data_IF_012074520114
#
_entry.id   IF_012074520114
#
_cell.length_a   1.000
_cell.length_b   1.000
_cell.length_c   1.000
_cell.angle_alpha   90.00
_cell.angle_beta   90.00
_cell.angle_gamma   90.00
#
_symmetry.space_group_name_H-M   'P 1'
#
loop_
_entity.id
_entity.type
_entity.pdbx_description
1 polymer ?
#
# COMPACT_ATOMS: atom_id res chain seq x y z
N UNK A 1 -77.69 -31.46 11.56
CA UNK A 1 -76.62 -30.62 12.40
C UNK A 1 -75.79 -30.27 11.24
N UNK A 2 -75.73 -28.87 10.49
CA UNK A 2 -74.87 -28.92 9.72
C UNK A 2 -73.61 -28.28 10.21
N UNK A 3 -72.22 -28.95 10.08
CA UNK A 3 -70.97 -28.55 10.53
C UNK A 3 -70.61 -27.40 9.40
N UNK A 4 -70.39 -26.32 10.43
CA UNK A 4 -70.04 -25.02 10.41
C UNK A 4 -69.45 -24.87 9.22
N UNK A 5 -68.72 -24.37 7.74
CA UNK A 5 -67.96 -24.32 7.33
C UNK A 5 -67.03 -23.34 8.06
N UNK A 6 -65.98 -23.49 8.62
CA UNK A 6 -64.68 -22.78 9.29
C UNK A 6 -64.00 -23.59 10.11
N UNK A 7 -64.00 -24.17 10.97
CA UNK A 7 -62.66 -24.85 11.84
C UNK A 7 -62.05 -25.92 10.68
N UNK A 8 -62.22 -26.26 9.70
CA UNK A 8 -61.09 -27.50 9.39
C UNK A 8 -60.54 -26.82 8.19
N UNK A 9 -60.83 -25.99 7.90
CA UNK A 9 -60.30 -24.99 6.93
C UNK A 9 -58.99 -23.80 7.85
N UNK A 10 -58.98 -23.41 9.22
CA UNK A 10 -58.14 -23.30 10.12
C UNK A 10 -56.88 -24.53 10.40
N UNK A 11 -57.15 -25.38 10.83
CA UNK A 11 -56.80 -26.51 11.03
C UNK A 11 -56.28 -26.92 9.94
N UNK A 12 -56.67 -26.72 8.42
CA UNK A 12 -55.50 -27.02 7.15
C UNK A 12 -54.81 -26.08 7.23
N UNK A 13 -54.92 -25.43 7.33
CA UNK A 13 -54.26 -23.89 7.36
C UNK A 13 -52.27 -23.81 7.96
N UNK A 14 -53.23 -24.31 9.52
CA UNK A 14 -52.21 -24.70 10.37
C UNK A 14 -51.34 -25.85 10.25
N UNK A 15 -51.81 -26.79 9.85
CA UNK A 15 -50.97 -27.87 9.02
C UNK A 15 -50.25 -27.05 7.96
N UNK A 16 -50.70 -26.71 7.02
CA UNK A 16 -49.91 -26.52 5.55
C UNK A 16 -48.61 -25.51 6.07
N UNK A 17 -49.00 -24.73 6.82
CA UNK A 17 -48.25 -23.06 7.36
C UNK A 17 -46.96 -24.36 8.18
N UNK A 18 -47.34 -25.24 8.92
CA UNK A 18 -45.99 -26.15 9.64
C UNK A 18 -45.48 -27.16 8.57
N UNK A 19 -45.98 -27.51 7.20
CA UNK A 19 -45.91 -28.53 6.76
C UNK A 19 -44.47 -27.38 5.43
N UNK A 20 -44.91 -26.42 5.20
CA UNK A 20 -44.05 -25.59 4.16
C UNK A 20 -42.93 -24.89 5.24
N UNK A 21 -43.18 -24.68 6.53
CA UNK A 21 -42.23 -24.52 7.46
C UNK A 21 -41.00 -25.40 7.60
N UNK A 22 -41.14 -27.24 7.83
CA UNK A 22 -40.81 -27.49 7.31
C UNK A 22 -39.83 -28.32 6.54
N UNK A 23 -40.40 -27.91 5.08
CA UNK A 23 -39.89 -28.04 4.23
C UNK A 23 -38.61 -27.20 3.58
N UNK A 24 -39.04 -25.74 4.03
CA UNK A 24 -38.48 -24.55 4.07
C UNK A 24 -37.00 -24.78 4.40
N UNK A 25 -37.11 -25.46 5.83
CA UNK A 25 -35.81 -25.60 6.84
C UNK A 25 -35.00 -26.44 5.98
N UNK A 26 -35.87 -28.30 5.64
CA UNK A 26 -35.32 -29.13 5.04
C UNK A 26 -34.54 -28.38 3.41
N UNK A 27 -34.58 -27.67 2.89
CA UNK A 27 -34.31 -27.12 1.86
C UNK A 27 -33.07 -27.09 1.78
N UNK A 28 -33.10 -25.56 3.13
CA UNK A 28 -32.24 -24.68 3.53
C UNK A 28 -31.06 -25.66 4.02
N UNK A 29 -31.32 -26.80 4.90
CA UNK A 29 -30.09 -27.36 5.44
C UNK A 29 -29.90 -28.34 3.79
N UNK A 30 -30.61 -28.88 3.27
CA UNK A 30 -29.76 -29.83 2.08
C UNK A 30 -28.62 -28.73 1.01
N UNK A 31 -29.41 -27.28 1.11
CA UNK A 31 -28.13 -26.05 0.32
C UNK A 31 -27.06 -26.08 1.31
N UNK A 32 -26.93 -25.91 2.36
CA UNK A 32 -26.17 -25.71 3.19
C UNK A 32 -25.17 -26.92 3.20
N UNK A 33 -25.47 -27.94 3.36
CA UNK A 33 -24.41 -29.43 3.17
C UNK A 33 -24.38 -29.23 1.91
N UNK A 34 -24.83 -29.17 0.99
CA UNK A 34 -24.51 -29.14 -0.38
C UNK A 34 -23.36 -27.96 -0.60
N UNK A 35 -23.37 -26.78 -0.19
CA UNK A 35 -22.50 -25.79 -0.09
C UNK A 35 -21.41 -25.78 0.72
N UNK A 36 -20.84 -26.41 1.91
CA UNK A 36 -20.13 -27.12 2.77
C UNK A 36 -18.96 -28.01 1.88
N UNK A 37 -20.03 -28.94 1.41
CA UNK A 37 -19.13 -29.89 0.48
C UNK A 37 -18.47 -29.07 -0.42
N UNK A 38 -18.95 -28.44 -1.39
CA UNK A 38 -18.88 -27.57 -2.25
C UNK A 38 -17.11 -26.36 -2.04
N UNK A 39 -17.21 -26.07 -0.90
CA UNK A 39 -16.53 -25.36 -0.24
C UNK A 39 -14.73 -26.25 0.48
N UNK A 40 -14.96 -27.34 0.83
CA UNK A 40 -14.01 -27.99 1.33
C UNK A 40 -13.67 -28.60 0.02
N UNK A 41 -14.45 -29.36 -1.01
CA UNK A 41 -13.54 -29.87 -2.09
C UNK A 41 -12.95 -28.57 -3.15
N UNK A 42 -13.27 -27.50 -2.82
CA UNK A 42 -12.56 -25.97 -3.57
C UNK A 42 -11.33 -25.63 -2.82
N UNK A 43 -11.46 -25.67 -1.13
CA UNK A 43 -10.32 -25.52 -0.40
C UNK A 43 -8.98 -26.44 -0.85
N UNK A 44 -9.80 -27.57 -0.47
CA UNK A 44 -8.82 -29.12 -0.87
C UNK A 44 -8.17 -28.57 -2.60
N UNK A 45 -8.68 -28.56 -3.91
CA UNK A 45 -7.92 -28.13 -4.99
C UNK A 45 -7.33 -26.65 -5.00
N UNK A 46 -7.63 -25.56 -4.29
CA UNK A 46 -6.77 -24.24 -3.74
C UNK A 46 -5.67 -24.15 -3.25
N UNK A 47 -5.54 -25.32 -2.36
CA UNK A 47 -4.47 -26.07 -1.73
C UNK A 47 -3.42 -26.29 -2.68
N UNK A 48 -3.82 -27.61 -3.80
CA UNK A 48 -3.36 -28.24 -4.20
C UNK A 48 -2.56 -27.28 -5.37
N UNK A 49 -3.33 -26.26 -6.00
CA UNK A 49 -2.58 -25.60 -6.94
C UNK A 49 -2.09 -24.65 -6.52
N UNK A 50 -2.05 -24.14 -5.43
CA UNK A 50 -1.12 -23.30 -4.73
C UNK A 50 0.42 -23.99 -4.60
N UNK A 51 0.20 -25.21 -4.04
CA UNK A 51 1.78 -26.22 -4.13
C UNK A 51 2.28 -26.28 -5.33
N UNK A 52 1.35 -26.74 -6.60
CA UNK A 52 1.46 -26.80 -7.66
C UNK A 52 2.30 -25.59 -8.48
N UNK A 53 1.41 -24.94 -8.19
CA UNK A 53 2.28 -23.70 -8.90
C UNK A 53 2.91 -22.44 -7.86
N UNK A 54 3.53 -22.98 -6.79
CA UNK A 54 3.94 -22.33 -6.07
C UNK A 54 5.34 -20.88 -6.01
N UNK A 55 6.00 -21.90 -7.26
CA UNK A 55 7.04 -21.17 -8.07
C UNK A 55 7.02 -19.95 -8.42
N UNK A 56 5.94 -20.11 -9.53
CA UNK A 56 5.04 -19.17 -10.26
C UNK A 56 4.11 -18.17 -9.77
N UNK A 57 3.55 -18.43 -8.36
CA UNK A 57 3.03 -17.48 -7.50
C UNK A 57 4.40 -16.59 -6.71
N UNK A 58 5.73 -17.37 -6.73
CA UNK A 58 6.38 -16.52 -6.31
C UNK A 58 7.38 -15.68 -7.30
N UNK A 59 7.24 -15.98 -9.00
CA UNK A 59 8.64 -15.14 -10.10
C UNK A 59 7.59 -14.26 -10.44
N UNK A 60 6.05 -14.49 -10.50
CA UNK A 60 5.47 -13.38 -11.31
C UNK A 60 4.23 -13.02 -10.63
N UNK A 61 4.34 -11.69 -10.83
CA UNK A 61 3.36 -11.03 -9.89
C UNK A 61 2.42 -10.70 -10.14
N UNK A 62 1.89 -10.48 -11.67
CA UNK A 62 0.65 -10.58 -12.52
C UNK A 62 -0.34 -12.16 -11.73
N UNK A 63 0.57 -13.00 -12.11
CA UNK A 63 -0.27 -14.21 -11.68
C UNK A 63 0.02 -13.88 -10.10
N UNK A 64 0.64 -13.94 -9.23
CA UNK A 64 0.47 -13.18 -7.95
C UNK A 64 -0.98 -12.66 -7.43
N UNK A 65 -1.05 -11.73 -8.17
CA UNK A 65 -2.40 -10.83 -7.94
C UNK A 65 -3.44 -11.13 -8.02
N UNK A 66 -3.55 -12.20 -9.44
CA UNK A 66 -4.87 -12.41 -9.76
C UNK A 66 -5.07 -13.64 -9.03
N UNK A 67 -4.37 -14.74 -8.14
CA UNK A 67 -4.37 -15.56 -7.19
C UNK A 67 -4.92 -15.25 -5.85
N UNK A 68 -3.93 -14.33 -5.52
CA UNK A 68 -4.69 -13.32 -4.46
C UNK A 68 -6.41 -12.35 -4.86
N UNK A 69 -6.54 -12.05 -5.63
CA UNK A 69 -7.74 -11.61 -6.22
C UNK A 69 -8.67 -12.35 -6.09
N UNK A 70 -8.50 -13.65 -6.18
CA UNK A 70 -9.35 -15.35 -5.90
C UNK A 70 -9.43 -15.22 -4.58
N UNK A 71 -8.16 -15.22 -4.10
CA UNK A 71 -8.28 -15.61 -2.52
C UNK A 71 -9.18 -14.84 -1.82
N UNK A 72 -9.17 -13.73 -1.93
CA UNK A 72 -10.18 -12.41 -1.39
C UNK A 72 -11.67 -12.14 -1.88
N UNK A 73 -11.89 -12.41 -2.85
CA UNK A 73 -13.06 -12.52 -3.21
C UNK A 73 -13.93 -13.89 -2.58
N UNK A 74 -13.46 -14.24 -1.77
CA UNK A 74 -13.78 -16.06 -0.97
C UNK A 74 -13.44 -15.33 0.87
N UNK A 75 -13.29 -14.18 0.67
CA UNK A 75 -12.55 -13.96 2.20
C UNK A 75 -11.42 -14.89 2.48
N UNK A 76 -11.09 -15.66 1.64
CA UNK A 76 -9.87 -16.34 2.28
C UNK A 76 -8.37 -15.15 2.34
N UNK A 77 -8.28 -15.46 3.25
CA UNK A 77 -6.94 -14.21 3.30
C UNK A 77 -5.58 -14.79 3.29
N UNK A 78 -4.66 -14.87 2.34
CA UNK A 78 -3.80 -15.69 2.29
C UNK A 78 -2.61 -15.69 3.28
N UNK A 79 -2.71 -13.97 4.10
CA UNK A 79 -2.02 -13.72 4.41
C UNK A 79 -1.87 -13.62 6.18
N UNK A 80 -3.15 -14.07 6.87
CA UNK A 80 -3.23 -13.86 8.16
C UNK A 80 -3.45 -15.32 8.73
N UNK A 81 -2.49 -16.09 7.83
CA UNK A 81 -1.88 -17.36 8.23
C UNK A 81 -1.38 -17.52 9.59
N UNK A 82 -0.60 -16.53 9.68
CA UNK A 82 0.92 -16.55 10.96
C UNK A 82 0.58 -15.37 12.23
N UNK A 83 -0.33 -14.47 12.12
CA UNK A 83 -1.02 -13.80 13.01
C UNK A 83 -1.80 -14.43 13.55
N UNK A 84 -2.71 -15.63 13.18
CA UNK A 84 -3.80 -15.88 14.01
C UNK A 84 -3.05 -16.62 15.05
N UNK A 85 -1.88 -16.86 15.71
CA UNK A 85 -1.54 -17.61 16.37
C UNK A 85 -1.51 -17.16 18.33
N UNK A 86 -2.53 -15.86 17.92
CA UNK A 86 -2.85 -15.06 19.12
C UNK A 86 -4.88 -15.22 19.28
N UNK A 87 -5.34 -15.93 18.62
CA UNK A 87 -6.71 -16.19 18.71
C UNK A 87 -7.04 -17.96 18.47
N UNK A 88 -7.58 -18.59 19.67
CA UNK A 88 -8.09 -20.20 19.55
C UNK A 88 -9.21 -19.98 19.15
N UNK A 89 -9.34 -19.09 17.81
CA UNK A 89 -10.51 -19.18 17.48
C UNK A 89 -10.44 -19.22 16.01
N UNK A 90 -9.03 -20.30 15.06
CA UNK A 90 -8.95 -20.05 13.88
C UNK A 90 -9.96 -21.51 13.29
N UNK A 91 -11.38 -21.11 13.11
CA UNK A 91 -11.68 -22.16 11.60
C UNK A 91 -11.69 -21.48 10.38
N UNK A 92 -10.26 -21.09 10.55
CA UNK A 92 -10.38 -20.40 9.13
C UNK A 92 -9.06 -21.15 8.02
N UNK A 93 -9.10 -21.19 7.09
CA UNK A 93 -8.23 -21.68 5.40
C UNK A 93 -6.72 -20.67 5.95
N UNK A 94 -6.85 -19.77 6.95
CA UNK A 94 -5.54 -19.09 7.19
C UNK A 94 -4.47 -19.52 7.76
N UNK A 95 -4.34 -20.27 8.84
CA UNK A 95 -3.42 -20.83 9.10
C UNK A 95 -2.57 -21.81 8.44
N UNK A 96 -3.51 -22.73 6.94
CA UNK A 96 -2.84 -23.41 6.40
C UNK A 96 -1.77 -22.28 5.46
N UNK A 97 -1.94 -21.49 4.45
CA UNK A 97 -1.06 -21.11 3.57
C UNK A 97 0.39 -20.73 4.40
N UNK A 98 0.34 -20.67 5.51
CA UNK A 98 1.61 -20.33 6.26
C UNK A 98 2.70 -21.42 6.31
N UNK A 99 1.77 -22.78 6.47
CA UNK A 99 2.38 -23.90 6.29
C UNK A 99 2.67 -24.06 4.94
N UNK A 100 2.37 -23.56 4.00
CA UNK A 100 2.55 -23.77 2.38
C UNK A 100 4.12 -22.62 2.22
N UNK A 101 4.07 -21.93 3.41
CA UNK A 101 4.97 -20.72 2.84
C UNK A 101 5.00 -19.96 1.58
N UNK A 102 3.52 -20.01 1.39
CA UNK A 102 3.48 -18.73 0.22
C UNK A 102 3.50 -17.61 0.81
N UNK A 103 3.53 -17.30 2.68
CA UNK A 103 3.71 -15.92 3.46
C UNK A 103 5.11 -15.24 3.42
N UNK A 104 6.31 -16.79 2.76
CA UNK A 104 7.68 -16.07 3.40
C UNK A 104 8.21 -15.30 2.69
N UNK A 105 7.29 -15.15 1.24
CA UNK A 105 7.74 -14.08 0.08
C UNK A 105 7.16 -12.79 0.59
N UNK A 106 6.17 -12.34 1.77
CA UNK A 106 5.74 -11.24 1.51
C UNK A 106 6.05 -10.77 3.00
N UNK A 107 6.52 -11.35 4.09
CA UNK A 107 7.60 -11.10 5.51
C UNK A 107 8.85 -10.48 4.77
N UNK A 108 9.33 -11.03 3.59
CA UNK A 108 11.05 -10.72 3.08
C UNK A 108 10.72 -9.44 2.46
N UNK A 109 9.26 -9.51 1.71
CA UNK A 109 9.37 -7.75 1.40
C UNK A 109 8.83 -6.59 2.45
N UNK A 110 8.24 -7.09 3.57
CA UNK A 110 8.05 -6.14 4.86
C UNK A 110 9.17 -6.16 5.52
N UNK A 111 10.50 -7.07 5.76
CA UNK A 111 11.05 -6.77 6.37
C UNK A 111 12.14 -5.70 5.64
N UNK A 112 12.51 -5.57 4.37
CA UNK A 112 13.14 -4.86 3.07
C UNK A 112 12.34 -3.50 3.00
N UNK A 113 10.76 -3.41 3.49
CA UNK A 113 10.06 -2.26 3.31
C UNK A 113 10.82 -1.59 4.83
N UNK A 114 10.83 -1.97 5.65
CA UNK A 114 11.28 -1.54 7.17
C UNK A 114 13.13 -1.12 7.10
N UNK A 115 13.83 -1.91 6.23
CA UNK A 115 15.15 -1.50 6.46
C UNK A 115 15.03 -0.49 5.17
N UNK A 116 14.76 0.01 4.39
CA UNK A 116 14.16 0.72 3.71
C UNK A 116 14.08 2.21 3.86
N UNK A 117 12.89 1.64 5.14
CA UNK A 117 12.33 2.98 5.83
C UNK A 117 13.16 3.41 6.33
N UNK A 118 13.75 3.07 7.45
CA UNK A 118 15.05 3.26 8.57
C UNK A 118 15.74 4.11 8.01
N UNK A 119 16.53 3.55 7.10
CA UNK A 119 17.56 3.95 6.25
C UNK A 119 17.65 5.30 5.70
N UNK A 120 16.58 5.39 5.03
CA UNK A 120 15.92 6.66 4.33
C UNK A 120 15.33 7.88 5.28
N UNK A 121 15.19 7.20 6.14
CA UNK A 121 14.74 8.48 7.14
C UNK A 121 14.86 9.58 7.40
N UNK A 122 16.67 9.42 7.52
CA UNK A 122 17.47 11.52 7.90
C UNK A 122 17.31 11.99 6.09
N UNK A 123 17.40 11.16 4.92
CA UNK A 123 17.12 11.85 3.77
C UNK A 123 15.66 12.33 3.60
N UNK A 124 14.40 11.40 4.12
CA UNK A 124 13.39 11.97 3.24
C UNK A 124 12.15 12.16 4.13
N UNK A 125 12.62 12.24 5.71
CA UNK A 125 11.64 12.64 6.73
C UNK A 125 10.13 11.63 6.86
N UNK A 126 10.96 10.12 6.64
CA UNK A 126 10.25 9.28 6.48
C UNK A 126 9.24 9.34 5.42
N UNK A 127 8.96 10.07 4.39
CA UNK A 127 7.82 9.71 3.34
C UNK A 127 8.76 9.35 1.83
N UNK A 128 7.99 8.24 1.73
CA UNK A 128 8.73 7.87 0.20
C UNK A 128 7.06 7.17 -1.03
N UNK A 129 7.98 7.47 -2.26
CA UNK A 129 7.37 7.13 -2.93
C UNK A 129 7.04 5.81 -3.08
N UNK A 130 6.02 5.27 -3.48
CA UNK A 130 6.11 3.61 -3.76
C UNK A 130 6.87 3.38 -4.64
N UNK A 131 6.59 3.74 -6.30
CA UNK A 131 7.61 3.11 -7.01
C UNK A 131 9.39 4.06 -6.72
N UNK A 132 9.34 5.04 -5.77
CA UNK A 132 10.91 4.90 -5.48
C UNK A 132 11.75 3.55 -4.36
N UNK A 133 10.64 3.41 -3.73
CA UNK A 133 10.32 2.09 -2.59
C UNK A 133 10.29 1.24 -3.73
N UNK A 134 10.01 0.75 -4.81
CA UNK A 134 9.93 -0.73 -5.23
C UNK A 134 11.18 -0.85 -6.22
N UNK A 135 12.18 0.50 -6.64
CA UNK A 135 13.08 0.44 -7.35
C UNK A 135 14.38 0.72 -6.52
N UNK A 136 14.55 0.53 -5.27
CA UNK A 136 15.42 0.76 -3.83
C UNK A 136 15.19 -0.79 -3.64
N UNK A 137 13.94 -1.19 -3.22
CA UNK A 137 13.96 -2.66 -2.88
C UNK A 137 14.49 -3.79 -4.05
N UNK A 138 14.07 -3.68 -5.23
CA UNK A 138 14.61 -4.08 -6.24
C UNK A 138 16.27 -4.09 -6.58
N UNK A 139 16.53 -2.77 -6.43
CA UNK A 139 18.02 -2.33 -6.47
C UNK A 139 18.67 -3.50 -5.18
N UNK A 140 18.55 -3.49 -4.10
CA UNK A 140 18.39 -4.39 -2.82
C UNK A 140 18.58 -6.17 -3.17
N UNK A 141 17.84 -6.57 -3.78
CA UNK A 141 17.70 -7.79 -4.47
C UNK A 141 18.51 -8.36 -5.46
N UNK A 142 18.53 -7.13 -6.29
CA UNK A 142 19.57 -7.39 -7.63
C UNK A 142 21.07 -7.28 -7.51
N UNK A 143 21.09 -6.95 -6.05
CA UNK A 143 22.71 -6.70 -5.53
C UNK A 143 23.58 -5.48 -6.09
N UNK A 144 23.02 -3.96 -6.10
CA UNK A 144 22.97 -2.88 -6.59
C UNK A 144 23.34 -2.54 -8.21
N UNK A 145 22.59 -3.62 -8.67
CA UNK A 145 22.32 -3.55 -10.13
C UNK A 145 21.04 -3.15 -10.55
N UNK A 146 20.21 -1.88 -10.92
CA UNK A 146 19.43 -1.68 -11.45
C UNK A 146 19.29 -1.85 -13.02
N UNK A 147 18.37 -2.49 -13.48
CA UNK A 147 18.11 -2.78 -15.07
C UNK A 147 17.28 -1.74 -15.45
N UNK A 148 17.46 -0.82 -16.29
CA UNK A 148 15.97 -0.02 -16.72
C UNK A 148 14.79 -0.66 -17.30
N UNK A 149 14.41 -0.66 -16.75
CA UNK A 149 12.60 -0.94 -17.30
C UNK A 149 12.44 -0.67 -18.50
N UNK A 150 12.29 -1.52 -19.27
CA UNK A 150 12.29 -0.74 -21.03
C UNK A 150 11.21 -0.09 -20.86
N UNK A 151 11.47 0.76 -21.09
CA UNK A 151 10.02 2.09 -21.56
C UNK A 151 9.64 1.95 -23.09
N UNK A 152 8.82 1.36 -23.25
CA UNK A 152 7.84 0.78 -24.64
C UNK A 152 8.18 2.28 -25.74
N UNK A 153 9.21 2.70 -26.24
CA UNK A 153 9.39 3.29 -27.41
C UNK A 153 9.21 2.47 -28.41
N UNK A 154 8.25 2.29 -29.29
CA UNK A 154 8.78 2.09 -31.07
C UNK A 154 9.43 2.94 -31.58
N UNK A 155 10.69 1.83 -31.46
CA UNK A 155 11.63 2.26 -32.90
C UNK A 155 13.39 2.09 -32.38
N UNK A 156 13.37 1.24 -33.62
CA UNK A 156 14.83 0.71 -33.40
C UNK A 156 15.82 -0.46 -33.60
N UNK A 157 15.61 -1.07 -34.44
CA UNK A 157 16.56 -2.16 -34.94
C UNK A 157 17.65 -1.67 -34.85
N UNK A 158 18.92 -2.71 -33.99
CA UNK A 158 20.13 -2.65 -33.57
C UNK A 158 20.45 -4.06 -33.01
N UNK A 159 21.33 -4.29 -33.79
CA UNK A 159 22.08 -5.68 -33.78
C UNK A 159 23.37 -5.57 -32.84
N UNK A 160 23.36 -6.11 -31.45
CA UNK A 160 24.66 -6.25 -30.68
C UNK A 160 24.35 -7.51 -29.58
N UNK A 161 25.04 -8.26 -29.95
CA UNK A 161 25.27 -9.55 -28.81
C UNK A 161 25.30 -9.11 -27.39
N UNK A 162 24.33 -9.52 -26.65
CA UNK A 162 24.70 -9.05 -25.43
C UNK A 162 23.56 -10.43 -24.78
N UNK A 163 24.89 -11.31 -24.14
CA UNK A 163 24.82 -12.11 -23.23
C UNK A 163 23.84 -11.78 -22.71
N UNK A 164 22.50 -13.06 -22.89
CA UNK A 164 20.97 -13.36 -22.09
C UNK A 164 21.68 -13.76 -20.82
N UNK A 165 22.22 -12.70 -20.17
CA UNK A 165 21.88 -12.81 -18.74
C UNK A 165 20.68 -12.76 -18.53
N UNK A 166 20.02 -14.06 -18.13
CA UNK A 166 18.85 -14.58 -17.13
C UNK A 166 19.34 -13.96 -15.90
N UNK A 167 18.24 -12.74 -15.70
CA UNK A 167 18.40 -12.15 -14.23
C UNK A 167 16.82 -12.20 -13.79
N UNK A 168 16.86 -13.27 -12.79
CA UNK A 168 15.86 -13.49 -11.85
C UNK A 168 14.44 -12.51 -11.50
N UNK A 169 13.62 -12.87 -12.33
CA UNK A 169 12.01 -12.59 -11.94
C UNK A 169 11.42 -12.40 -10.85
N UNK A 170 11.90 -11.36 -9.89
CA UNK A 170 11.74 -10.74 -9.08
C UNK A 170 10.76 -9.60 -8.73
N UNK A 171 10.49 -9.20 -9.91
CA UNK A 171 9.57 -8.01 -9.69
C UNK A 171 8.53 -7.38 -9.49
N UNK A 172 8.51 -6.57 -8.41
CA UNK A 172 7.50 -6.47 -7.33
C UNK A 172 6.20 -5.48 -8.04
N UNK A 173 5.73 -5.80 -7.74
CA UNK A 173 4.37 -4.89 -7.88
C UNK A 173 3.81 -4.39 -6.93
N UNK A 174 3.05 -2.76 -7.31
CA UNK A 174 2.69 -2.26 -6.05
C UNK A 174 1.74 -2.42 -5.46
N UNK A 175 1.06 -3.81 -5.68
CA UNK A 175 -0.06 -4.47 -4.78
C UNK A 175 0.78 -5.16 -4.22
N UNK A 176 2.10 -5.64 -3.79
CA UNK A 176 2.85 -6.48 -2.93
C UNK A 176 3.06 -5.45 -1.92
N UNK A 177 3.30 -4.44 -1.97
CA UNK A 177 4.01 -3.10 -1.50
C UNK A 177 2.55 -3.02 -0.28
N UNK A 178 1.94 -2.74 -0.78
CA UNK A 178 0.26 -2.07 -0.17
C UNK A 178 0.03 -3.63 0.88
N UNK A 179 0.17 -4.73 0.09
CA UNK A 179 0.01 -5.87 1.16
C UNK A 179 0.87 -6.15 2.33
N UNK A 180 2.23 -5.74 2.20
CA UNK A 180 3.29 -5.81 3.25
C UNK A 180 3.12 -4.72 4.20
N UNK A 181 2.65 -3.86 3.84
CA UNK A 181 1.68 -2.35 4.60
C UNK A 181 0.97 -2.51 5.76
N UNK A 182 -0.34 -3.93 5.09
CA UNK A 182 -0.78 -4.39 6.03
C UNK A 182 -0.46 -5.52 6.98
N UNK A 183 0.62 -6.10 7.00
CA UNK A 183 1.21 -7.17 7.36
C UNK A 183 2.06 -6.22 8.57
N UNK A 184 2.07 -4.92 8.27
CA UNK A 184 3.12 -4.34 9.60
C UNK A 184 1.93 -3.45 10.37
N UNK A 185 0.82 -3.33 9.97
CA UNK A 185 -0.40 -3.22 11.10
C UNK A 185 -0.20 -2.93 12.31
N UNK A 186 -0.64 -4.22 12.24
CA UNK A 186 -0.68 -5.07 13.99
C UNK A 186 0.88 -4.40 15.16
N UNK A 187 1.88 -3.83 13.82
CA UNK A 187 3.13 -3.52 14.87
C UNK A 187 2.66 -2.03 15.25
N UNK A 188 1.44 -1.43 14.81
CA UNK A 188 1.70 -0.10 15.71
C UNK A 188 2.95 0.87 15.18
N UNK A 189 4.07 0.58 14.05
CA UNK A 189 4.88 1.38 13.89
C UNK A 189 4.69 2.24 12.82
N UNK A 190 3.69 2.93 12.57
CA UNK A 190 3.28 3.84 11.92
C UNK A 190 3.41 3.83 10.43
N UNK A 191 3.42 2.67 9.69
CA UNK A 191 3.43 2.53 8.32
C UNK A 191 1.97 2.71 7.64
N UNK A 192 2.01 3.83 7.04
CA UNK A 192 0.72 4.79 6.55
C UNK A 192 1.16 4.49 4.60
N UNK A 193 -0.12 4.07 3.89
CA UNK A 193 -0.49 4.62 2.59
C UNK A 193 -1.23 6.09 2.66
N UNK A 194 -0.90 7.05 2.22
CA UNK A 194 -1.12 8.66 1.89
C UNK A 194 -1.11 9.02 0.58
N UNK A 195 -2.22 8.96 -0.09
CA UNK A 195 -2.28 9.90 -1.65
C UNK A 195 -2.04 11.33 -1.49
N UNK A 196 -1.06 11.90 -1.83
CA UNK A 196 -0.92 13.17 -1.94
C UNK A 196 -0.89 13.25 -3.81
N UNK A 197 -1.45 14.72 -4.17
CA UNK A 197 -1.41 15.03 -5.49
C UNK A 197 -1.73 14.38 -6.59
N UNK A 198 -2.41 12.92 -6.18
CA UNK A 198 -2.69 11.31 -7.10
C UNK A 198 -1.84 10.25 -7.25
N UNK A 199 -0.58 11.25 -6.80
CA UNK A 199 0.49 10.05 -5.90
C UNK A 199 0.43 9.24 -5.10
N UNK A 200 1.00 8.04 -4.90
CA UNK A 200 1.18 7.42 -3.79
C UNK A 200 2.38 7.13 -2.91
N UNK A 201 2.20 7.39 -1.84
CA UNK A 201 3.03 7.74 -0.66
C UNK A 201 3.12 6.85 0.38
N UNK A 202 4.03 6.53 1.07
CA UNK A 202 4.36 5.33 2.31
C UNK A 202 4.87 6.32 3.06
N UNK A 203 4.07 6.48 4.42
CA UNK A 203 4.67 7.12 5.80
C UNK A 203 4.95 5.82 6.22
N UNK A 204 6.51 6.34 7.46
CA UNK A 204 7.02 5.54 8.16
C UNK A 204 6.99 5.94 9.08
N UNK A 205 6.55 6.94 9.54
CA UNK A 205 6.57 7.57 10.66
C UNK A 205 5.01 7.61 11.68
N UNK A 206 4.78 7.20 12.62
CA UNK A 206 3.67 7.18 13.16
C UNK A 206 2.69 8.33 13.62
N UNK A 207 3.73 9.64 13.43
CA UNK A 207 3.28 11.20 13.07
C UNK A 207 2.16 11.27 11.91
N UNK A 208 1.01 12.26 11.93
CA UNK A 208 0.09 12.28 10.96
C UNK A 208 0.61 13.24 9.85
N UNK A 209 0.50 13.48 8.64
CA UNK A 209 0.13 14.83 8.22
C UNK A 209 -0.72 15.53 8.53
N UNK A 210 -0.25 17.00 8.57
CA UNK A 210 -1.32 18.13 8.77
C UNK A 210 -1.53 18.57 7.36
N UNK A 211 -2.99 19.60 7.22
CA UNK A 211 -3.45 19.69 6.53
C UNK A 211 -2.58 20.55 5.30
N UNK A 212 -2.18 21.46 6.63
CA UNK A 212 -1.22 22.43 5.65
C UNK A 212 0.51 21.69 5.32
N UNK A 213 0.56 20.90 5.49
CA UNK A 213 1.70 19.87 5.06
C UNK A 213 1.58 19.30 3.64
N UNK A 214 -0.06 18.58 4.07
CA UNK A 214 -0.63 17.70 2.80
C UNK A 214 -0.74 18.95 1.67
N UNK A 215 -0.86 20.33 1.85
CA UNK A 215 -1.00 21.36 0.91
C UNK A 215 0.14 21.69 0.04
N UNK A 216 1.13 22.06 1.03
CA UNK A 216 2.33 22.22 0.91
C UNK A 216 2.77 21.16 -0.30
N UNK A 217 2.29 19.93 0.02
CA UNK A 217 3.17 18.86 -0.74
C UNK A 217 2.74 18.82 -1.88
N UNK A 218 0.81 18.80 -2.29
CA UNK A 218 0.70 19.15 -3.11
C UNK A 218 0.86 20.29 -4.36
N UNK A 219 0.95 21.20 -3.98
CA UNK A 219 2.07 22.38 -4.15
C UNK A 219 3.44 22.01 -5.22
N UNK A 220 3.88 21.18 -4.26
CA UNK A 220 5.43 20.90 -4.35
C UNK A 220 5.74 19.75 -5.68
N UNK A 221 4.50 18.81 -5.49
CA UNK A 221 4.26 18.22 -6.78
C UNK A 221 3.97 18.83 -8.48
N UNK A 222 3.12 20.21 -8.34
CA UNK A 222 2.78 20.96 -9.34
C UNK A 222 3.98 21.51 -9.54
N UNK A 223 4.86 22.18 -8.90
CA UNK A 223 6.05 22.93 -9.11
C UNK A 223 7.32 22.40 -9.22
N UNK A 224 7.24 21.21 -9.56
CA UNK A 224 8.43 20.04 -9.16
C UNK A 224 9.53 19.64 -8.51
N UNK A 225 8.75 19.95 -6.88
CA UNK A 225 9.59 19.81 -5.80
C UNK A 225 10.15 20.97 -4.96
N UNK A 226 10.18 22.02 -5.72
CA UNK A 226 10.71 23.39 -5.17
C UNK A 226 9.28 24.21 -4.75
N UNK A 227 9.32 25.39 -3.51
CA UNK A 227 8.29 25.67 -2.93
C UNK A 227 9.05 26.95 -2.53
N UNK A 228 8.67 28.36 -3.64
CA UNK A 228 8.64 30.05 -2.78
C UNK A 228 7.75 30.52 -2.48
N UNK A 229 7.81 31.52 -0.99
CA UNK A 229 6.43 31.86 -0.69
C UNK A 229 5.59 32.15 -1.70
N UNK A 230 6.02 32.81 -2.90
CA UNK A 230 5.43 33.65 -3.97
C UNK A 230 4.24 32.71 -4.24
N UNK A 231 5.25 31.26 -5.14
CA UNK A 231 3.94 30.67 -5.95
C UNK A 231 3.11 30.05 -4.74
N UNK A 232 3.15 29.76 -3.34
CA UNK A 232 2.52 29.20 -2.20
C UNK A 232 1.16 29.93 -2.25
N UNK A 233 1.78 31.55 -1.76
CA UNK A 233 0.81 32.85 -1.83
C UNK A 233 0.07 32.84 -3.45
N UNK A 234 0.11 32.56 -4.65
CA UNK A 234 -0.52 32.45 -5.42
C UNK A 234 -1.73 31.60 -5.20
N UNK A 235 -1.09 30.21 -4.85
CA UNK A 235 -2.14 29.15 -4.88
C UNK A 235 -2.91 29.05 -3.85
N UNK A 236 -2.00 29.66 -2.73
CA UNK A 236 -3.12 29.58 -1.44
C UNK A 236 -3.74 30.99 -0.91
N UNK A 237 -4.47 31.33 -0.12
CA UNK A 237 -4.86 32.54 0.12
C UNK A 237 -4.27 32.78 1.96
N UNK A 238 -3.27 32.21 1.80
CA UNK A 238 -2.74 32.18 3.15
C UNK A 238 -1.87 33.26 3.57
N UNK A 239 -1.67 33.58 5.14
CA UNK A 239 -1.07 34.46 5.38
C UNK A 239 0.92 34.13 5.55
N UNK A 240 1.31 35.70 5.01
CA UNK A 240 2.98 35.71 5.29
C UNK A 240 3.65 34.67 6.36
N UNK A 241 2.89 34.71 7.60
CA UNK A 241 3.01 34.13 8.93
C UNK A 241 2.99 32.71 8.85
N UNK A 242 1.40 32.45 8.20
CA UNK A 242 1.40 30.91 7.98
C UNK A 242 1.95 30.20 6.89
N UNK A 243 1.98 31.05 6.01
CA UNK A 243 3.09 30.13 5.06
C UNK A 243 4.85 29.52 5.86
N UNK A 244 5.00 30.66 6.32
CA UNK A 244 6.80 30.45 6.98
C UNK A 244 6.53 29.48 8.43
N UNK A 245 5.84 29.71 8.79
CA UNK A 245 5.33 28.44 10.18
C UNK A 245 5.38 27.40 9.03
N UNK A 246 4.56 27.15 8.54
CA UNK A 246 4.29 25.93 7.66
C UNK A 246 5.59 24.90 7.03
N UNK A 247 5.97 26.36 6.17
CA UNK A 247 7.45 26.11 5.38
C UNK A 247 8.43 25.43 7.00
N UNK A 248 8.56 25.74 7.70
CA UNK A 248 9.32 26.01 9.11
C UNK A 248 9.41 24.47 9.78
N UNK A 249 8.18 24.04 9.91
CA UNK A 249 7.03 23.07 10.42
C UNK A 249 7.64 21.66 9.37
N UNK A 250 7.75 21.96 8.57
CA UNK A 250 7.93 20.91 7.23
C UNK A 250 9.19 20.46 6.94
N UNK A 251 10.36 21.84 6.82
CA UNK A 251 11.49 21.35 7.34
C UNK A 251 11.89 21.11 8.79
N UNK A 252 12.22 21.75 9.40
CA UNK A 252 12.44 21.44 10.59
C UNK A 252 11.89 20.24 11.85
N UNK A 253 10.63 20.28 11.53
CA UNK A 253 10.04 19.63 12.74
C UNK A 253 9.63 18.23 11.81
N UNK A 254 9.49 18.38 10.85
CA UNK A 254 9.34 17.17 10.16
C UNK A 254 10.54 16.51 9.11
N UNK A 255 11.52 17.22 8.85
CA UNK A 255 12.35 16.63 7.75
C UNK A 255 12.22 16.66 6.14
N UNK A 256 10.92 17.01 6.28
CA UNK A 256 10.05 16.68 4.39
C UNK A 256 10.96 17.48 3.67
N UNK A 257 11.63 18.77 4.08
CA UNK A 257 12.29 19.32 2.69
C UNK A 257 13.34 19.93 3.52
N UNK A 258 14.41 20.40 2.56
CA UNK A 258 15.61 20.91 2.66
C UNK A 258 15.27 22.60 2.42
N UNK A 259 16.35 23.34 3.21
CA UNK A 259 16.37 24.44 2.83
C UNK A 259 17.39 25.07 1.30
N UNK A 260 17.39 25.61 0.38
CA UNK A 260 18.16 26.21 -0.40
C UNK A 260 18.47 27.47 -0.32
N UNK A 261 19.53 27.92 0.43
CA UNK A 261 20.19 29.42 0.41
C UNK A 261 20.76 29.91 -0.59
N UNK A 262 21.32 28.70 -1.93
CA UNK A 262 22.01 29.27 -2.92
C UNK A 262 20.94 29.92 -4.40
N UNK A 263 19.78 29.74 -4.02
CA UNK A 263 18.82 30.03 -4.46
C UNK A 263 18.82 31.97 -4.52
N UNK A 264 19.38 32.51 -5.09
CA UNK A 264 19.42 33.87 -5.34
C UNK A 264 18.16 34.64 -5.54
N UNK A 265 16.87 34.56 -4.97
CA UNK A 265 15.74 35.61 -4.97
C UNK A 265 16.51 37.09 -4.47
N UNK A 266 16.89 37.63 -4.98
CA UNK A 266 17.71 38.98 -4.73
C UNK A 266 16.79 39.57 -3.65
N UNK A 267 16.81 39.70 -2.42
CA UNK A 267 16.36 40.17 -1.09
C UNK A 267 16.95 41.63 -0.93
N UNK A 268 16.49 42.55 -1.22
CA UNK A 268 16.84 44.15 -1.07
C UNK A 268 17.43 43.79 0.48
N UNK A 269 17.15 43.03 1.34
CA UNK A 269 17.58 43.34 2.52
C UNK A 269 18.19 42.86 3.70
N UNK A 270 19.77 43.15 2.54
CA UNK A 270 21.05 43.65 3.63
C UNK A 270 21.18 44.48 3.83
N UNK A 271 20.42 45.31 5.07
CA UNK A 271 20.31 45.98 5.29
C UNK A 271 19.53 46.17 6.86
N UNK A 272 19.89 45.18 7.82
CA UNK A 272 19.86 45.32 9.52
C UNK A 272 20.06 44.06 9.87
N UNK A 273 21.34 44.03 10.39
CA UNK A 273 21.39 42.63 11.28
C UNK A 273 20.96 42.83 12.85
N UNK A 274 19.99 41.83 12.40
CA UNK A 274 19.24 41.27 14.12
C UNK A 274 18.54 40.02 13.64
N UNK A 275 19.78 38.96 13.88
CA UNK A 275 19.04 37.40 13.48
C UNK A 275 18.22 37.01 14.51
N UNK A 276 17.17 36.49 14.44
CA UNK A 276 16.55 35.60 14.95
C UNK A 276 16.67 34.17 14.60
N UNK A 277 17.22 32.85 15.58
CA UNK A 277 17.82 32.02 14.88
C UNK A 277 16.92 30.88 14.31
N UNK A 278 15.63 31.46 13.41
CA UNK A 278 14.68 30.40 13.34
C UNK A 278 13.86 31.33 11.75
N UNK A 279 15.02 31.93 11.19
CA UNK A 279 14.52 32.54 9.26
C UNK A 279 14.64 31.56 8.74
N UNK A 280 13.99 30.88 8.02
CA UNK A 280 14.43 30.18 6.65
C UNK A 280 14.66 30.98 5.65
N UNK A 281 15.44 31.15 5.42
CA UNK A 281 16.06 32.35 4.78
C UNK A 281 16.55 31.71 2.82
N UNK A 282 15.71 31.53 2.16
CA UNK A 282 15.45 30.57 0.93
C UNK A 282 14.57 29.98 0.79
N UNK A 283 14.65 29.46 -1.05
CA UNK A 283 14.14 28.33 -1.07
C UNK A 283 13.67 27.27 -0.99
N UNK A 284 12.35 26.83 -0.55
CA UNK A 284 12.16 25.30 0.02
C UNK A 284 12.03 24.61 -0.82
N UNK A 285 12.60 22.89 -0.71
CA UNK A 285 12.94 21.84 -1.66
C UNK A 285 11.95 20.95 -0.68
N UNK A 286 10.77 20.55 -1.25
CA UNK A 286 10.62 19.25 -0.29
C UNK A 286 10.52 17.55 -1.20
N UNK A 287 11.65 16.90 -0.50
CA UNK A 287 11.72 15.98 -0.90
C UNK A 287 10.57 15.12 -1.52
N UNK A 288 9.84 14.54 -0.52
CA UNK A 288 9.06 13.92 -1.43
C UNK A 288 8.02 14.37 -2.86
N UNK A 289 8.15 15.64 -2.83
CA UNK A 289 7.35 15.53 -4.24
C UNK A 289 8.64 15.64 -5.72
N UNK A 290 9.92 15.48 -5.24
CA UNK A 290 11.09 15.28 -6.65
C UNK A 290 11.63 13.70 -6.63
N UNK A 291 11.91 13.29 -7.21
CA UNK A 291 12.69 12.32 -7.61
C UNK A 291 14.05 12.12 -7.35
N UNK A 292 14.36 12.48 -5.86
CA UNK A 292 15.68 12.39 -5.46
C UNK A 292 16.42 11.29 -5.42
N UNK A 293 17.19 11.05 -6.33
CA UNK A 293 18.19 9.82 -6.67
C UNK A 293 19.32 10.66 -5.53
N UNK A 294 19.38 9.84 -4.16
CA UNK A 294 20.52 9.71 -3.13
C UNK A 294 22.07 9.63 -4.20
N UNK A 295 23.07 9.92 -4.02
CA UNK A 295 24.28 10.34 -4.83
C UNK A 295 25.20 9.22 -3.58
N UNK A 296 24.37 8.50 -3.27
CA UNK A 296 25.04 7.33 -2.42
C UNK A 296 24.28 5.94 -3.39
N UNK A 297 23.54 6.13 -4.34
CA UNK A 297 22.54 4.68 -5.14
C UNK A 297 23.61 5.12 -6.88
N UNK A 298 24.65 5.76 -6.94
CA UNK A 298 25.83 5.62 -8.03
C UNK A 298 27.05 5.32 -7.87
#
# INVERSE_FOLDING_TARGET
MRKGPGLSALSRHSAYSSSYSTLSSSISQATLESLQTSLESFREMLIEFSIKHKKDIKDDPAFRFQFQKMCSALNIDPLIASSASSSKTASGIGGLWGLLGIDEFEYELAVQLVDIAVSSRPSNGGLIKIQDLIMRIEKLRNGGTVKPKPTNTNGGKGNGNTTTVISHTNTISEQDIIRSLKLLEPLKSGYKLNTIGGVKYIRTIPNELNTDQSILLSIAIASGGRLTQREIKGQTSWSDDRIRLGLVDCVMDQGLGWVDEQSHSVSVSNLAGLGNASEVRGDVWIIAATNFEDPSIS
#
